data_IF_577986031753
#
_entry.id   IF_577986031753
#
_cell.length_a   1.000
_cell.length_b   1.000
_cell.length_c   1.000
_cell.angle_alpha   90.00
_cell.angle_beta   90.00
_cell.angle_gamma   90.00
#
_symmetry.space_group_name_H-M   'P 1'
#
loop_
_entity.id
_entity.type
_entity.pdbx_description
1 polymer ?
#
# COMPACT_ATOMS: atom_id res chain seq x y z
N UNK A 1 -1.29 8.28 -0.18
CA UNK A 1 -0.14 7.31 -0.31
C UNK A 1 0.40 7.22 -2.27
N UNK A 2 -0.27 6.60 -3.06
CA UNK A 2 -0.54 6.66 -4.49
C UNK A 2 -0.10 7.95 -4.81
N UNK A 3 -0.53 9.03 -4.70
CA UNK A 3 -0.26 10.32 -5.57
C UNK A 3 1.49 10.96 -5.01
N UNK A 4 1.42 10.13 -3.74
CA UNK A 4 2.81 10.59 -3.34
C UNK A 4 4.01 9.81 -3.81
N UNK A 5 4.11 8.66 -3.81
CA UNK A 5 4.67 7.54 -4.74
C UNK A 5 4.80 8.25 -6.08
N UNK A 6 3.52 8.37 -6.87
CA UNK A 6 3.19 8.62 -8.21
C UNK A 6 4.34 10.30 -8.25
N UNK A 7 4.24 11.08 -7.47
CA UNK A 7 5.00 12.60 -7.53
C UNK A 7 6.64 12.11 -7.00
N UNK A 8 7.04 11.41 -6.57
CA UNK A 8 7.89 11.12 -5.89
C UNK A 8 8.98 10.88 -7.40
N UNK A 9 8.32 10.11 -8.28
CA UNK A 9 8.93 9.36 -10.03
C UNK A 9 9.51 10.66 -10.28
N UNK A 10 9.14 12.20 -9.93
CA UNK A 10 9.69 13.28 -11.06
C UNK A 10 10.85 13.89 -10.41
N UNK A 11 11.26 13.42 -9.06
CA UNK A 11 12.29 14.02 -7.94
C UNK A 11 13.75 13.58 -8.69
N UNK A 12 14.61 14.27 -8.75
CA UNK A 12 16.01 14.00 -8.83
C UNK A 12 16.52 12.74 -7.63
N UNK A 13 17.48 12.00 -7.86
CA UNK A 13 17.87 10.93 -7.71
C UNK A 13 18.18 10.88 -6.06
N UNK A 14 18.87 12.00 -6.22
CA UNK A 14 19.39 12.39 -4.69
C UNK A 14 18.33 13.20 -3.61
N UNK A 15 17.08 13.31 -4.14
CA UNK A 15 15.86 13.34 -3.25
C UNK A 15 15.02 12.09 -3.16
N UNK A 16 15.18 11.35 -4.21
CA UNK A 16 14.73 9.57 -3.79
C UNK A 16 14.80 9.03 -2.69
N UNK A 17 16.42 9.11 -3.02
CA UNK A 17 17.11 8.45 -2.09
C UNK A 17 16.62 8.89 -0.48
N UNK A 18 16.36 10.57 -0.09
CA UNK A 18 15.68 10.60 0.83
C UNK A 18 14.26 10.36 1.45
N UNK A 19 13.34 10.36 0.83
CA UNK A 19 12.21 10.03 0.27
C UNK A 19 11.65 8.98 0.16
N UNK A 20 12.31 7.81 -0.38
CA UNK A 20 11.35 6.52 -0.74
C UNK A 20 11.76 5.90 0.71
N UNK A 21 12.95 5.99 1.49
CA UNK A 21 12.88 5.23 2.93
C UNK A 21 11.46 5.78 3.81
N UNK A 22 10.85 7.26 3.37
CA UNK A 22 10.26 7.66 4.46
C UNK A 22 8.79 7.46 3.82
N UNK A 23 8.62 7.32 3.21
CA UNK A 23 7.32 6.93 1.98
C UNK A 23 7.14 5.26 2.56
N UNK A 24 8.04 4.25 2.41
CA UNK A 24 8.02 3.24 3.04
C UNK A 24 7.89 2.99 4.64
N UNK A 25 8.35 3.52 5.45
CA UNK A 25 7.93 3.92 6.89
C UNK A 25 6.64 4.08 6.84
N UNK A 26 6.52 4.76 6.32
CA UNK A 26 4.72 6.00 5.84
C UNK A 26 3.71 4.68 5.90
N UNK A 27 4.32 3.99 4.84
CA UNK A 27 3.44 2.41 3.68
C UNK A 27 3.03 1.98 5.10
N UNK A 28 3.94 1.64 6.34
CA UNK A 28 2.65 0.58 7.55
C UNK A 28 2.06 1.11 7.83
N UNK A 29 1.87 2.39 8.30
CA UNK A 29 1.20 3.03 8.95
C UNK A 29 -0.32 3.55 8.01
N UNK A 30 -0.03 4.22 6.77
CA UNK A 30 -1.08 4.00 5.84
C UNK A 30 -1.66 2.48 5.92
N UNK A 31 -1.27 1.11 5.99
CA UNK A 31 -1.47 -0.08 6.03
C UNK A 31 -2.57 -0.42 4.55
N UNK A 32 -2.21 -1.96 4.72
CA UNK A 32 -2.69 -2.76 3.68
C UNK A 32 -4.44 -2.24 3.58
N UNK A 33 -4.89 -1.79 4.95
CA UNK A 33 -6.50 -1.70 4.99
C UNK A 33 -7.13 -0.24 4.43
N UNK A 34 -5.96 0.25 4.59
CA UNK A 34 -6.58 2.23 3.72
C UNK A 34 -6.51 2.25 2.57
N UNK A 35 -5.57 1.50 1.98
CA UNK A 35 -5.52 1.59 0.35
C UNK A 35 -6.40 0.61 -0.24
N UNK A 36 -6.59 -0.62 0.34
CA UNK A 36 -7.50 -1.11 0.49
C UNK A 36 -8.52 -0.75 -0.06
N UNK A 37 -9.31 0.23 1.07
CA UNK A 37 -10.45 1.39 0.97
C UNK A 37 -10.69 1.95 -0.09
N UNK A 38 -9.14 2.38 -0.22
CA UNK A 38 -9.03 2.98 -1.44
C UNK A 38 -9.08 2.78 -2.75
N UNK A 39 -8.58 1.07 -3.00
CA UNK A 39 -9.29 0.24 -4.39
C UNK A 39 -10.89 -0.01 -4.13
N UNK A 40 -11.46 0.11 -3.44
CA UNK A 40 -12.95 -0.27 -3.34
C UNK A 40 -13.45 0.91 -3.73
N UNK A 41 -12.82 2.43 -3.71
CA UNK A 41 -13.66 3.48 -4.54
C UNK A 41 -12.94 4.05 -5.63
N UNK A 42 -12.20 3.01 -6.10
CA UNK A 42 -12.18 3.08 -7.57
C UNK A 42 -12.92 2.37 -8.82
N UNK A 43 -13.32 2.95 -9.73
CA UNK A 43 -14.55 2.75 -10.67
C UNK A 43 -14.17 1.58 -11.44
N UNK A 44 -13.32 0.70 -11.80
CA UNK A 44 -12.47 -0.49 -11.73
C UNK A 44 -13.15 -1.42 -11.28
N UNK A 45 -13.85 -2.15 -11.89
CA UNK A 45 -15.06 -3.39 -11.46
C UNK A 45 -13.63 -4.21 -10.33
N UNK A 46 -12.89 -5.14 -11.35
CA UNK A 46 -12.00 -5.57 -11.45
C UNK A 46 -11.00 -5.50 -9.60
N UNK A 47 -10.72 -4.24 -9.82
CA UNK A 47 -9.81 -4.03 -8.53
C UNK A 47 -10.57 -3.73 -7.61
N UNK A 48 -11.70 -3.34 -7.47
CA UNK A 48 -12.62 -4.04 -6.16
C UNK A 48 -13.11 -4.86 -5.59
N UNK A 49 -13.33 -5.74 -6.91
CA UNK A 49 -13.42 -7.15 -6.58
C UNK A 49 -11.89 -7.34 -5.75
N UNK A 50 -11.26 -7.55 -6.46
CA UNK A 50 -9.73 -7.81 -5.53
C UNK A 50 -9.10 -7.55 -4.57
N UNK A 51 -9.81 -5.96 -4.20
CA UNK A 51 -9.74 -5.35 -2.49
C UNK A 51 -10.61 -6.11 -1.73
N UNK A 52 -11.78 -5.89 -2.04
CA UNK A 52 -12.81 -6.66 -0.90
C UNK A 52 -12.03 -7.91 -0.88
N UNK A 53 -11.90 -9.31 -1.84
CA UNK A 53 -10.72 -10.55 -1.37
C UNK A 53 -9.84 -10.36 -0.16
N UNK A 54 -9.53 -9.17 -0.57
CA UNK A 54 -7.93 -9.17 0.12
C UNK A 54 -8.42 -8.83 1.45
N UNK A 55 -9.53 -7.94 2.01
CA UNK A 55 -9.76 -7.65 3.23
C UNK A 55 -10.67 -8.29 3.77
N UNK A 56 -11.30 -9.69 3.20
CA UNK A 56 -12.00 -11.08 3.63
C UNK A 56 -10.72 -11.88 4.33
N UNK A 57 -9.56 -11.97 3.27
CA UNK A 57 -8.22 -12.63 3.62
C UNK A 57 -7.31 -12.24 4.91
N UNK A 58 -7.44 -10.96 4.90
CA UNK A 58 -6.83 -10.35 6.02
C UNK A 58 -7.42 -10.41 7.48
N UNK A 59 -8.83 -10.28 7.05
CA UNK A 59 -9.60 -10.42 8.22
C UNK A 59 -9.95 -11.63 8.69
N UNK A 60 -9.73 -12.69 7.89
CA UNK A 60 -9.55 -14.44 8.28
C UNK A 60 -8.14 -14.40 9.12
N UNK A 61 -7.30 -14.31 8.94
CA UNK A 61 -5.45 -14.27 9.47
C UNK A 61 -5.97 -13.55 10.48
N UNK A 62 -6.57 -12.83 11.29
CA UNK A 62 -6.38 -11.67 12.15
C UNK A 62 -7.41 -12.37 13.64
N UNK A 63 -8.01 -13.52 13.53
CA UNK A 63 -8.52 -14.67 14.25
C UNK A 63 -8.37 -14.53 15.31
N UNK A 64 -6.44 -14.31 15.55
CA UNK A 64 -6.17 -14.66 17.09
C UNK A 64 -5.94 -13.14 17.70
N UNK A 65 -7.34 -13.13 18.44
CA UNK A 65 -6.99 -11.53 18.80
C UNK A 65 -5.88 -11.14 19.94
N UNK A 66 -4.71 -11.65 20.19
CA UNK A 66 -4.02 -10.97 20.75
C UNK A 66 -2.37 -10.55 19.98
N UNK A 67 -2.75 -10.74 18.89
CA UNK A 67 -1.07 -10.25 18.04
C UNK A 67 -1.15 -8.97 17.99
N UNK A 68 -0.33 -7.90 18.25
CA UNK A 68 0.25 -6.69 18.08
C UNK A 68 0.91 -6.45 16.66
N UNK A 69 0.14 -5.88 16.10
CA UNK A 69 0.69 -5.73 14.59
C UNK A 69 1.88 -5.08 14.97
N UNK A 70 3.00 -6.11 13.99
CA UNK A 70 4.87 -5.88 14.64
C UNK A 70 5.34 -4.92 13.44
N UNK A 71 5.89 -3.38 13.97
CA UNK A 71 6.57 -2.75 12.58
C UNK A 71 7.06 -3.81 12.10
N UNK A 72 6.96 -3.66 10.43
CA UNK A 72 7.55 -3.99 9.13
C UNK A 72 7.32 -2.93 8.37
N UNK A 73 8.47 -2.46 7.86
CA UNK A 73 8.91 -1.65 6.93
C UNK A 73 8.35 -2.86 5.43
N UNK A 74 7.40 -2.10 5.12
CA UNK A 74 6.62 -2.81 3.47
C UNK A 74 7.52 -2.34 2.59
N UNK A 75 7.58 -3.43 1.68
CA UNK A 75 8.26 -3.40 0.16
C UNK A 75 7.22 -2.74 -0.51
N UNK A 76 7.73 -1.63 -1.16
CA UNK A 76 6.82 -0.61 -1.65
C UNK A 76 7.43 -0.40 -3.01
N UNK A 77 6.64 -1.03 -3.71
CA UNK A 77 6.56 -1.04 -5.48
C UNK A 77 6.89 0.47 -5.90
N UNK A 78 7.97 1.26 -5.61
CA UNK A 78 8.13 2.97 -6.35
C UNK A 78 7.79 3.20 -8.12
N UNK A 79 8.27 1.93 -8.78
CA UNK A 79 7.38 1.62 -10.07
C UNK A 79 6.39 1.16 -10.91
N UNK A 80 5.55 0.98 -9.66
CA UNK A 80 4.36 0.53 -10.22
C UNK A 80 3.30 1.57 -10.69
N UNK A 81 2.98 0.89 -12.15
CA UNK A 81 2.27 1.79 -13.14
C UNK A 81 0.45 2.05 -12.53
N UNK A 82 0.56 1.18 -11.89
CA UNK A 82 -1.29 1.26 -11.46
C UNK A 82 -1.15 0.49 -9.77
N UNK A 83 -2.06 1.49 -9.10
CA UNK A 83 -2.42 0.80 -7.53
C UNK A 83 -2.43 -0.52 -7.45
N UNK A 84 -2.67 -2.04 -8.22
CA UNK A 84 -2.75 -2.89 -8.38
C UNK A 84 -1.25 -3.04 -8.45
N UNK A 85 -0.35 -3.13 -9.20
CA UNK A 85 1.25 -3.34 -9.26
C UNK A 85 1.88 -3.13 -7.67
N UNK A 86 1.77 -2.38 -7.01
CA UNK A 86 1.58 -1.72 -6.19
C UNK A 86 2.20 -2.72 -4.94
N UNK A 87 1.53 -3.74 -5.03
CA UNK A 87 1.57 -4.96 -3.91
C UNK A 87 1.57 -6.15 -4.01
N UNK A 88 2.26 -6.82 -5.24
CA UNK A 88 2.94 -8.16 -5.77
C UNK A 88 4.14 -7.85 -4.84
#
# INVERSE_FOLDING_TARGET
MWHFISKSRYLPKKYRDINEPVISGNAYFAAPENMLLAMLTVERCHIRTLAAGRIIKAREIRSDGNCVRRFVIPAVNFRATDCVDHFD
#
